data_IF_778122036356
#
_entry.id   IF_778122036356
#
_cell.length_a   1.000
_cell.length_b   1.000
_cell.length_c   1.000
_cell.angle_alpha   90.00
_cell.angle_beta   90.00
_cell.angle_gamma   90.00
#
_symmetry.space_group_name_H-M   'P 1'
#
loop_
_entity.id
_entity.type
_entity.pdbx_description
1 polymer ?
#
# COMPACT_ATOMS: atom_id res chain seq x y z
N UNK A 1 22.86 -43.66 -3.67
CA UNK A 1 22.21 -42.38 -3.88
C UNK A 1 22.08 -41.34 -3.61
N UNK A 2 23.49 -40.21 -3.20
CA UNK A 2 23.80 -39.06 -4.63
C UNK A 2 22.59 -38.21 -5.39
N UNK A 3 21.94 -37.22 -4.75
CA UNK A 3 21.52 -36.64 -5.06
C UNK A 3 22.21 -35.18 -4.91
N UNK A 4 22.78 -34.58 -6.18
CA UNK A 4 24.03 -33.60 -6.12
C UNK A 4 22.70 -32.20 -6.92
N UNK A 5 23.12 -31.20 -6.28
CA UNK A 5 23.16 -29.94 -6.15
C UNK A 5 22.11 -29.10 -7.33
N UNK A 6 20.86 -28.92 -6.52
CA UNK A 6 20.54 -27.70 -7.22
C UNK A 6 20.57 -26.56 -6.97
N UNK A 7 21.83 -26.25 -8.12
CA UNK A 7 22.40 -24.87 -8.22
C UNK A 7 21.56 -24.44 -9.13
N UNK A 8 20.28 -23.66 -8.91
CA UNK A 8 19.79 -22.80 -9.16
C UNK A 8 20.07 -22.04 -9.60
N UNK A 9 20.69 -21.58 -10.65
CA UNK A 9 21.42 -20.22 -11.01
C UNK A 9 20.37 -19.13 -10.85
N UNK A 10 21.51 -18.36 -10.04
CA UNK A 10 20.88 -16.89 -9.81
C UNK A 10 20.69 -16.40 -11.39
N UNK A 11 19.47 -16.39 -12.31
CA UNK A 11 19.05 -15.55 -13.23
C UNK A 11 19.60 -14.21 -12.73
N UNK A 12 20.56 -13.42 -13.19
CA UNK A 12 20.01 -12.33 -13.21
C UNK A 12 18.31 -11.85 -13.08
N UNK A 13 17.86 -11.83 -12.19
CA UNK A 13 16.68 -10.98 -11.86
C UNK A 13 17.22 -9.61 -12.31
N UNK A 14 17.17 -9.26 -13.25
CA UNK A 14 17.00 -7.80 -13.93
C UNK A 14 16.11 -6.99 -12.57
N UNK A 15 16.68 -6.64 -11.39
CA UNK A 15 15.93 -5.89 -10.45
C UNK A 15 15.62 -4.73 -11.34
N UNK A 16 14.30 -4.25 -11.48
CA UNK A 16 14.04 -3.14 -12.13
C UNK A 16 14.48 -1.64 -11.17
N UNK A 17 15.06 -0.62 -11.96
CA UNK A 17 15.69 0.36 -11.39
C UNK A 17 14.44 0.62 -10.32
N UNK A 18 15.10 1.21 -9.06
CA UNK A 18 14.66 2.00 -8.03
C UNK A 18 14.27 3.36 -8.33
N UNK A 19 13.29 4.24 -9.34
CA UNK A 19 12.80 5.23 -9.95
C UNK A 19 12.39 6.21 -8.83
N UNK A 20 12.48 7.14 -8.30
CA UNK A 20 12.28 8.37 -7.87
C UNK A 20 10.57 8.88 -8.31
N UNK A 21 9.71 9.34 -7.10
CA UNK A 21 7.82 9.17 -7.51
C UNK A 21 7.88 9.80 -9.28
N UNK A 22 8.66 11.04 -9.37
CA UNK A 22 8.29 11.74 -10.39
C UNK A 22 9.18 11.24 -11.38
N UNK A 23 9.70 9.46 -11.74
CA UNK A 23 10.59 8.92 -12.73
C UNK A 23 9.70 7.95 -12.97
N UNK A 24 10.40 7.32 -14.33
CA UNK A 24 9.36 6.13 -14.68
C UNK A 24 10.71 4.96 -14.95
N UNK A 25 10.37 3.94 -14.90
CA UNK A 25 11.64 3.59 -15.24
C UNK A 25 12.32 2.74 -16.89
N UNK A 26 13.21 2.74 -17.17
CA UNK A 26 13.77 2.98 -18.55
C UNK A 26 14.44 2.24 -19.13
N UNK A 27 14.54 1.30 -19.39
CA UNK A 27 15.91 -0.07 -19.34
C UNK A 27 16.71 0.10 -18.48
N UNK A 28 17.89 0.05 -17.75
CA UNK A 28 18.43 0.40 -16.83
C UNK A 28 18.38 1.29 -16.00
N UNK A 29 17.77 2.23 -16.34
CA UNK A 29 17.76 3.68 -15.55
C UNK A 29 16.33 4.02 -14.98
N UNK A 30 16.22 5.58 -14.76
CA UNK A 30 15.14 6.01 -14.86
C UNK A 30 15.10 7.70 -15.74
N UNK A 31 13.47 7.72 -15.83
CA UNK A 31 13.37 8.33 -16.96
C UNK A 31 12.21 10.03 -16.21
N UNK A 32 12.71 10.65 -16.36
CA UNK A 32 11.30 11.44 -16.03
C UNK A 32 10.06 11.23 -16.78
N UNK A 33 8.72 11.64 -15.75
CA UNK A 33 7.26 11.17 -16.50
C UNK A 33 7.04 12.52 -17.15
N UNK A 34 6.64 11.99 -18.27
CA UNK A 34 5.27 13.25 -18.72
C UNK A 34 3.98 13.76 -17.68
N UNK A 35 3.69 15.21 -18.20
CA UNK A 35 2.67 15.44 -17.42
C UNK A 35 1.24 14.59 -17.80
N UNK A 36 0.51 15.05 -17.44
CA UNK A 36 -1.31 14.93 -16.95
C UNK A 36 -1.67 15.37 -18.80
N UNK A 37 -2.36 14.37 -19.58
CA UNK A 37 -2.97 14.59 -20.87
C UNK A 37 -1.78 14.59 -21.77
N UNK A 38 -0.51 13.76 -21.44
CA UNK A 38 0.60 13.89 -22.34
C UNK A 38 1.50 12.16 -21.79
N UNK A 39 1.66 11.35 -23.28
CA UNK A 39 2.12 10.28 -23.28
C UNK A 39 3.67 10.21 -23.43
N UNK A 40 4.42 9.38 -23.14
CA UNK A 40 5.95 8.96 -23.97
C UNK A 40 5.84 9.09 -25.15
N UNK A 41 6.40 9.94 -26.28
CA UNK A 41 6.59 9.15 -27.79
C UNK A 41 7.82 8.26 -27.85
N UNK A 42 8.70 9.07 -26.52
CA UNK A 42 10.42 8.47 -26.95
C UNK A 42 11.05 8.42 -25.71
N UNK A 43 11.61 7.75 -25.05
CA UNK A 43 12.28 7.82 -23.37
C UNK A 43 13.57 8.64 -23.27
N UNK A 44 13.57 8.82 -22.17
CA UNK A 44 14.89 9.37 -21.95
C UNK A 44 16.13 9.08 -22.51
N UNK A 45 17.44 9.97 -22.64
CA UNK A 45 18.49 9.45 -23.20
C UNK A 45 19.75 9.92 -22.16
N UNK A 46 21.15 9.67 -22.36
CA UNK A 46 21.78 9.95 -21.74
C UNK A 46 22.42 11.15 -21.01
N UNK A 47 21.92 12.43 -22.22
CA UNK A 47 21.61 14.05 -22.29
C UNK A 47 20.41 14.45 -23.05
N UNK A 48 19.19 13.71 -22.85
CA UNK A 48 18.18 14.20 -23.31
C UNK A 48 17.27 13.64 -22.56
N UNK A 49 15.88 14.74 -22.36
CA UNK A 49 14.83 14.11 -21.16
C UNK A 49 13.49 13.51 -22.29
N UNK A 50 12.57 13.34 -21.41
CA UNK A 50 11.43 12.12 -21.97
C UNK A 50 10.74 12.96 -23.34
N UNK A 51 10.78 12.57 -24.14
CA UNK A 51 9.55 12.94 -25.04
C UNK A 51 8.46 13.14 -25.01
N UNK A 52 7.43 13.88 -24.29
CA UNK A 52 6.16 13.88 -24.29
C UNK A 52 5.51 14.54 -25.30
N UNK A 53 3.73 13.87 -25.92
CA UNK A 53 3.01 13.82 -26.95
C UNK A 53 1.45 13.76 -26.29
N UNK A 54 0.70 14.73 -26.17
CA UNK A 54 -0.36 15.14 -25.88
C UNK A 54 -1.11 13.71 -26.16
N UNK A 55 -2.38 13.46 -25.18
CA UNK A 55 -3.41 12.51 -25.80
C UNK A 55 -4.15 13.06 -26.72
N UNK A 56 -4.88 12.04 -27.43
CA UNK A 56 -5.57 12.41 -28.79
C UNK A 56 -7.14 12.26 -27.90
N UNK A 57 -8.21 13.14 -29.18
CA UNK A 57 -9.47 12.96 -28.48
C UNK A 57 -9.68 12.05 -27.99
N UNK A 58 -10.78 11.71 -27.67
CA UNK A 58 -11.31 9.92 -26.79
C UNK A 58 -10.16 9.29 -25.89
N UNK A 59 -8.80 10.25 -25.41
CA UNK A 59 -8.01 8.98 -24.43
C UNK A 59 -7.49 10.85 -23.55
N UNK A 60 -7.22 9.73 -22.18
CA UNK A 60 -7.15 10.74 -21.19
C UNK A 60 -5.61 10.33 -20.20
N UNK A 61 -4.80 10.90 -19.57
CA UNK A 61 -4.12 10.70 -18.44
C UNK A 61 -4.85 11.49 -17.69
N UNK A 62 -4.45 10.73 -16.23
CA UNK A 62 -4.74 11.86 -14.82
C UNK A 62 -3.95 12.56 -14.05
N UNK A 63 -2.65 11.69 -14.17
CA UNK A 63 -1.25 11.53 -13.09
C UNK A 63 0.01 11.42 -14.29
N UNK A 64 1.30 11.70 -13.17
CA UNK A 64 2.39 12.09 -13.95
C UNK A 64 2.49 10.58 -14.48
N UNK A 65 3.11 9.92 -15.53
CA UNK A 65 3.00 9.06 -16.18
C UNK A 65 4.62 8.72 -17.32
N UNK A 66 5.01 7.30 -16.77
CA UNK A 66 5.84 6.85 -17.92
C UNK A 66 5.14 5.96 -19.38
N UNK A 67 3.61 6.04 -19.28
CA UNK A 67 2.62 4.85 -20.69
C UNK A 67 3.45 5.34 -21.69
N UNK A 68 3.92 4.74 -22.42
CA UNK A 68 3.74 5.02 -24.21
C UNK A 68 2.32 5.43 -24.72
N UNK A 69 0.96 5.50 -24.12
CA UNK A 69 -0.46 5.53 -24.87
C UNK A 69 -1.03 5.93 -23.96
N UNK A 70 -2.22 7.10 -24.10
CA UNK A 70 -3.04 7.52 -22.98
C UNK A 70 -4.26 6.31 -22.89
N UNK A 71 -5.15 6.40 -21.75
CA UNK A 71 -6.05 5.57 -21.44
C UNK A 71 -7.38 5.75 -22.26
N UNK A 72 -8.59 4.82 -22.77
CA UNK A 72 -9.39 4.86 -23.06
C UNK A 72 -10.51 5.89 -22.33
N UNK A 73 -11.20 7.09 -22.79
CA UNK A 73 -12.08 7.43 -22.25
C UNK A 73 -13.67 6.36 -21.52
N UNK A 74 -14.06 6.00 -20.72
CA UNK A 74 -15.01 5.03 -20.46
C UNK A 74 -16.19 5.96 -21.34
N UNK A 75 -17.54 4.58 -21.73
CA UNK A 75 -18.61 5.22 -22.14
C UNK A 75 -19.50 5.07 -21.30
N UNK A 76 -20.14 6.04 -21.41
CA UNK A 76 -21.84 5.61 -20.77
C UNK A 76 -22.82 4.92 -21.55
N UNK A 77 -23.55 4.06 -21.13
CA UNK A 77 -23.98 3.27 -22.31
C UNK A 77 -25.85 3.26 -21.71
N UNK A 78 -26.53 4.33 -22.97
CA UNK A 78 -27.59 4.35 -22.75
C UNK A 78 -28.61 3.45 -22.12
N UNK A 79 -28.15 2.19 -22.71
CA UNK A 79 -29.30 1.24 -22.42
C UNK A 79 -29.28 0.70 -20.87
N UNK A 80 -27.91 1.03 -20.10
CA UNK A 80 -28.21 1.34 -18.86
C UNK A 80 -28.41 2.59 -18.16
N UNK A 81 -29.34 3.32 -18.95
CA UNK A 81 -29.53 4.14 -18.11
C UNK A 81 -28.58 5.50 -17.67
N UNK A 82 -27.30 5.08 -18.28
CA UNK A 82 -26.58 6.20 -17.74
C UNK A 82 -26.05 7.29 -19.04
N UNK A 83 -25.72 8.46 -18.75
CA UNK A 83 -25.22 9.53 -19.53
C UNK A 83 -23.94 10.31 -18.60
N UNK A 84 -23.30 10.86 -19.49
CA UNK A 84 -21.86 11.62 -19.29
C UNK A 84 -22.47 12.81 -18.56
N UNK A 85 -22.35 12.78 -17.38
CA UNK A 85 -22.30 14.29 -16.31
C UNK A 85 -21.33 14.44 -16.38
N UNK A 86 -19.82 13.91 -16.93
CA UNK A 86 -18.29 15.16 -17.19
C UNK A 86 -18.34 14.49 -18.25
N UNK A 87 -18.22 14.91 -19.22
CA UNK A 87 -17.59 14.41 -20.69
C UNK A 87 -15.96 14.19 -20.05
N UNK A 88 -15.35 13.11 -21.59
CA UNK A 88 -14.01 13.42 -20.96
C UNK A 88 -13.09 13.90 -21.76
N UNK A 89 -11.93 14.12 -21.26
CA UNK A 89 -10.73 15.73 -21.79
C UNK A 89 -9.45 14.86 -21.25
N UNK A 90 -8.90 15.92 -22.11
CA UNK A 90 -7.19 14.69 -22.35
C UNK A 90 -6.43 14.86 -20.63
N UNK A 91 -7.09 15.22 -19.53
CA UNK A 91 -6.52 14.72 -18.23
C UNK A 91 -7.56 14.22 -17.46
N UNK A 92 -8.65 14.24 -18.05
CA UNK A 92 -9.64 13.52 -16.96
C UNK A 92 -10.58 12.55 -17.91
N UNK A 93 -11.14 10.99 -17.11
CA UNK A 93 -12.22 10.42 -17.45
C UNK A 93 -13.73 11.27 -18.10
N UNK A 94 -14.05 9.95 -18.77
CA UNK A 94 -15.52 10.75 -18.56
C UNK A 94 -16.19 9.82 -17.16
N UNK A 95 -16.87 11.00 -16.44
CA UNK A 95 -17.66 10.56 -15.63
C UNK A 95 -19.42 10.32 -15.73
N UNK A 96 -19.95 8.63 -15.18
CA UNK A 96 -20.94 8.39 -15.85
C UNK A 96 -22.28 8.75 -14.80
N UNK A 97 -23.25 9.40 -15.25
CA UNK A 97 -24.55 9.48 -13.83
C UNK A 97 -25.83 8.72 -14.29
N UNK A 98 -26.91 8.97 -13.49
CA UNK A 98 -28.24 8.71 -14.56
C UNK A 98 -28.54 9.23 -15.08
N UNK A 99 -29.33 9.26 -16.16
CA UNK A 99 -30.27 9.95 -16.75
C UNK A 99 -31.49 10.73 -16.09
N UNK A 100 -32.17 11.95 -15.87
CA UNK A 100 -33.16 12.59 -15.46
C UNK A 100 -34.07 11.46 -15.60
N UNK A 101 -34.97 11.48 -14.24
CA UNK A 101 -35.91 10.38 -13.92
C UNK A 101 -35.40 8.87 -13.55
N UNK A 102 -34.18 9.02 -13.24
CA UNK A 102 -33.67 7.00 -13.19
C UNK A 102 -32.81 7.48 -12.13
N UNK A 103 -32.51 6.23 -10.77
CA UNK A 103 -31.93 6.38 -9.69
C UNK A 103 -30.43 5.47 -10.14
N UNK A 104 -29.47 5.35 -8.98
CA UNK A 104 -28.24 4.45 -9.35
C UNK A 104 -28.71 3.10 -8.31
N UNK A 105 -28.75 1.70 -9.46
CA UNK A 105 -29.11 0.86 -8.55
C UNK A 105 -28.05 -0.18 -8.57
N UNK A 106 -26.64 -0.05 -9.07
CA UNK A 106 -25.45 -0.90 -8.73
C UNK A 106 -25.01 1.00 -8.75
N UNK A 107 -23.75 0.65 -8.36
CA UNK A 107 -22.36 1.44 -7.79
C UNK A 107 -21.19 0.61 -8.45
N UNK A 108 -19.96 0.51 -8.99
CA UNK A 108 -18.85 0.60 -9.33
C UNK A 108 -17.61 1.31 -9.35
N UNK A 109 -16.72 1.20 -8.74
CA UNK A 109 -15.69 2.32 -8.02
C UNK A 109 -16.31 3.61 -7.50
N UNK A 110 -17.61 3.70 -7.01
CA UNK A 110 -17.79 5.01 -6.65
C UNK A 110 -18.37 5.99 -8.10
N UNK A 111 -18.92 5.55 -9.01
CA UNK A 111 -19.36 5.70 -9.50
C UNK A 111 -20.82 4.50 -10.53
N UNK A 112 -21.94 5.72 -10.96
CA UNK A 112 -22.70 4.66 -11.19
C UNK A 112 -22.77 3.37 -12.26
N UNK A 113 -22.98 2.25 -12.34
CA UNK A 113 -22.95 1.48 -13.70
C UNK A 113 -24.41 1.12 -13.92
N UNK A 114 -24.92 1.15 -13.37
CA UNK A 114 -26.76 0.55 -13.57
C UNK A 114 -27.57 1.95 -13.05
N UNK A 115 -28.49 2.28 -13.72
CA UNK A 115 -29.62 3.50 -13.66
C UNK A 115 -31.00 2.75 -13.76
N UNK A 116 -31.76 2.96 -12.97
CA UNK A 116 -32.97 1.97 -12.78
C UNK A 116 -34.31 3.33 -13.54
N UNK A 117 -35.38 3.50 -13.83
CA UNK A 117 -35.94 4.50 -13.69
C UNK A 117 -36.72 4.81 -12.25
N UNK A 118 -37.44 5.90 -12.34
CA UNK A 118 -38.16 6.06 -11.39
C UNK A 118 -39.34 4.92 -11.25
N UNK A 119 -40.13 4.35 -10.64
CA UNK A 119 -41.59 4.33 -10.53
C UNK A 119 -42.18 5.71 -10.96
N UNK A 120 -43.28 5.46 -12.12
CA UNK A 120 -44.09 6.44 -12.85
C UNK A 120 -45.20 5.85 -11.96
N UNK A 121 -45.45 6.31 -10.57
CA UNK A 121 -47.31 6.08 -10.06
C UNK A 121 -47.84 7.19 -11.20
N UNK A 122 -48.70 6.37 -12.01
CA UNK A 122 -49.75 6.94 -12.65
C UNK A 122 -50.87 7.79 -11.85
N UNK A 123 -50.67 9.19 -12.68
CA UNK A 123 -51.42 10.14 -11.66
C UNK A 123 -53.36 9.87 -12.08
N UNK A 124 -53.62 9.06 -10.95
CA UNK A 124 -55.14 8.98 -11.05
C UNK A 124 -55.79 10.51 -11.25
N UNK A 125 -56.84 11.01 -12.00
CA UNK A 125 -57.43 12.02 -11.94
C UNK A 125 -57.56 12.79 -10.46
N UNK A 126 -57.09 13.92 -9.85
CA UNK A 126 -56.83 14.13 -8.93
C UNK A 126 -55.63 14.34 -8.08
N UNK A 127 -54.57 13.98 -8.05
CA UNK A 127 -53.60 14.03 -7.29
C UNK A 127 -52.43 15.31 -8.11
N UNK A 128 -52.17 16.30 -7.27
CA UNK A 128 -51.24 17.13 -8.06
C UNK A 128 -49.95 16.25 -7.94
N UNK A 129 -48.86 16.45 -9.16
CA UNK A 129 -47.92 15.79 -8.73
C UNK A 129 -47.14 16.30 -7.64
N UNK A 130 -46.96 15.52 -6.93
CA UNK A 130 -45.61 15.67 -6.02
C UNK A 130 -44.47 15.33 -6.82
N UNK A 131 -43.76 16.82 -6.60
CA UNK A 131 -42.32 16.69 -6.96
C UNK A 131 -41.75 16.01 -6.07
N UNK A 132 -41.12 14.77 -6.16
CA UNK A 132 -40.19 14.20 -5.53
C UNK A 132 -39.11 15.19 -5.39
N UNK A 133 -39.22 15.68 -3.97
CA UNK A 133 -38.02 16.89 -3.61
C UNK A 133 -37.72 15.79 -2.94
N UNK A 134 -36.59 14.68 -3.92
CA UNK A 134 -35.44 13.65 -3.00
C UNK A 134 -34.83 15.55 -2.01
N UNK A 135 -33.78 15.05 -0.90
CA UNK A 135 -33.14 16.26 -0.55
C UNK A 135 -32.03 16.03 -1.72
N UNK A 136 -31.94 17.65 -1.76
CA UNK A 136 -30.87 17.49 -2.30
C UNK A 136 -30.12 17.75 -1.53
N UNK A 137 -29.04 17.04 -0.92
CA UNK A 137 -27.94 16.32 -0.28
C UNK A 137 -26.87 16.97 -0.90
N UNK A 138 -26.46 18.21 -0.47
CA UNK A 138 -25.45 18.99 -0.51
C UNK A 138 -24.46 17.68 -0.95
N UNK A 139 -23.55 17.71 -1.85
CA UNK A 139 -22.40 16.60 -1.88
C UNK A 139 -22.17 17.13 -0.65
N UNK A 140 -21.86 16.15 0.25
CA UNK A 140 -20.90 16.07 1.62
C UNK A 140 -19.64 15.60 1.73
N UNK A 141 -18.60 16.08 2.45
CA UNK A 141 -16.93 15.23 1.89
C UNK A 141 -18.13 13.45 2.33
N UNK A 142 -17.74 12.82 1.31
CA UNK A 142 -17.65 11.05 1.42
C UNK A 142 -17.19 11.47 2.96
N UNK A 143 -17.69 10.05 3.08
CA UNK A 143 -17.04 9.76 4.65
C UNK A 143 -15.39 9.08 4.67
N UNK A 144 -14.49 10.44 4.39
CA UNK A 144 -13.06 10.22 5.29
C UNK A 144 -13.07 8.87 6.17
N UNK A 145 -12.70 7.68 5.89
CA UNK A 145 -12.32 6.38 6.28
C UNK A 145 -12.15 6.49 7.58
N UNK A 146 -12.98 7.39 8.35
CA UNK A 146 -13.00 7.41 9.57
C UNK A 146 -13.09 5.90 9.78
N UNK A 147 -11.93 4.99 10.83
CA UNK A 147 -11.38 3.85 11.33
C UNK A 147 -12.91 4.15 12.61
N UNK A 148 -13.44 3.26 12.87
CA UNK A 148 -14.81 3.34 14.12
C UNK A 148 -14.09 3.82 15.29
N UNK A 149 -14.84 4.56 16.07
CA UNK A 149 -14.14 5.46 17.16
C UNK A 149 -13.79 4.36 18.04
N UNK A 150 -13.78 3.38 18.05
CA UNK A 150 -13.42 1.77 18.94
C UNK A 150 -12.08 1.79 18.36
N UNK A 151 -12.22 1.28 17.01
CA UNK A 151 -10.52 0.92 16.32
C UNK A 151 -9.49 2.02 16.55
N UNK A 152 -9.70 3.15 16.78
CA UNK A 152 -8.63 3.93 17.32
C UNK A 152 -8.47 3.97 18.88
N UNK A 153 -9.58 3.50 19.35
CA UNK A 153 -9.32 3.31 20.84
C UNK A 153 -8.13 2.05 21.21
N UNK A 154 -8.50 1.02 20.36
CA UNK A 154 -7.71 -0.27 20.62
C UNK A 154 -6.58 0.36 19.63
N UNK A 155 -6.47 0.91 18.72
CA UNK A 155 -4.87 1.01 18.01
C UNK A 155 -3.83 1.82 19.16
N UNK A 156 -4.90 2.52 20.27
CA UNK A 156 -4.07 3.49 21.01
C UNK A 156 -4.02 2.80 22.21
N UNK A 157 -4.14 1.72 22.47
CA UNK A 157 -4.54 0.74 23.61
C UNK A 157 -2.88 -0.54 23.16
N UNK A 158 -3.14 -0.95 22.57
CA UNK A 158 -1.95 -1.84 22.15
C UNK A 158 -0.51 -0.86 21.70
N UNK A 159 -1.09 0.30 21.07
CA UNK A 159 0.42 0.99 21.36
C UNK A 159 1.26 1.83 22.37
N UNK A 160 0.53 1.36 23.56
CA UNK A 160 0.69 1.69 24.71
C UNK A 160 1.13 0.50 25.35
N UNK A 161 0.39 -0.80 25.12
CA UNK A 161 0.50 -2.45 25.76
C UNK A 161 1.69 -2.51 25.48
N UNK A 162 1.56 -2.74 24.06
CA UNK A 162 3.03 -3.72 23.11
C UNK A 162 4.20 -3.00 23.83
N UNK A 163 5.02 -1.68 24.07
CA UNK A 163 5.73 -1.37 24.40
C UNK A 163 6.52 -1.40 25.87
N UNK A 164 5.11 -1.43 26.82
CA UNK A 164 5.17 -2.11 27.73
C UNK A 164 5.53 -3.32 28.35
N UNK A 165 4.69 -4.41 27.35
CA UNK A 165 5.52 -5.67 27.51
C UNK A 165 6.25 -5.94 27.12
N UNK A 166 7.01 -5.01 25.95
CA UNK A 166 8.43 -5.21 25.64
C UNK A 166 9.33 -4.80 26.14
N UNK A 167 9.49 -3.62 27.15
CA UNK A 167 10.48 -3.61 28.21
C UNK A 167 10.18 -4.46 29.46
N UNK A 168 9.00 -4.92 29.92
CA UNK A 168 8.95 -5.57 30.94
C UNK A 168 9.39 -7.04 30.37
N UNK A 169 9.55 -7.38 29.28
CA UNK A 169 10.13 -8.54 28.58
C UNK A 169 11.63 -8.75 28.57
N UNK A 170 11.84 -7.55 28.33
CA UNK A 170 13.68 -6.93 28.04
C UNK A 170 14.10 -6.99 29.21
N UNK A 171 13.49 -6.40 30.67
CA UNK A 171 13.69 -6.24 31.70
C UNK A 171 13.82 -7.72 32.37
N UNK A 172 12.78 -8.57 32.04
CA UNK A 172 12.99 -9.71 32.39
C UNK A 172 13.62 -10.85 32.36
N UNK A 173 14.26 -10.39 30.71
CA UNK A 173 14.95 -11.04 30.31
C UNK A 173 16.47 -10.85 30.81
N UNK A 174 16.53 -9.59 30.80
CA UNK A 174 17.88 -9.05 31.92
C UNK A 174 18.32 -9.69 33.23
N UNK A 175 16.91 -9.50 33.80
CA UNK A 175 17.10 -10.28 35.21
C UNK A 175 17.04 -11.55 35.24
N UNK A 176 16.61 -12.08 34.37
CA UNK A 176 16.94 -13.69 34.68
C UNK A 176 18.38 -13.80 33.85
N UNK A 177 19.10 -13.41 32.96
CA UNK A 177 20.79 -12.76 32.39
C UNK A 177 21.21 -12.51 33.60
N UNK A 178 21.02 -11.97 34.61
CA UNK A 178 21.63 -11.30 35.90
C UNK A 178 21.85 -12.94 36.84
N UNK A 179 20.40 -13.30 36.86
CA UNK A 179 21.09 -15.10 37.46
C UNK A 179 22.10 -15.74 36.68
N UNK A 180 21.55 -15.96 35.50
CA UNK A 180 22.90 -16.40 34.98
C UNK A 180 24.26 -16.60 35.08
N UNK A 181 24.49 -15.20 34.93
CA UNK A 181 25.38 -14.48 34.71
C UNK A 181 26.67 -14.96 36.18
N UNK A 182 25.67 -14.34 37.48
CA UNK A 182 26.17 -14.47 38.82
C UNK A 182 26.42 -16.43 38.72
N UNK A 183 25.16 -17.12 38.45
CA UNK A 183 25.49 -18.39 38.89
C UNK A 183 26.95 -19.25 37.93
N UNK A 184 27.17 -18.64 36.55
CA UNK A 184 27.80 -18.85 35.93
C UNK A 184 29.32 -18.51 36.56
N UNK A 185 29.43 -17.36 36.85
CA UNK A 185 31.32 -16.78 37.97
C UNK A 185 31.22 -17.45 39.01
N UNK A 186 30.24 -17.94 39.84
CA UNK A 186 30.53 -18.17 40.97
C UNK A 186 30.94 -19.97 40.44
N UNK A 187 30.76 -20.60 39.40
CA UNK A 187 31.01 -21.98 39.04
C UNK A 187 32.78 -21.69 38.84
N UNK A 188 33.09 -20.82 37.92
CA UNK A 188 34.24 -20.69 37.13
C UNK A 188 34.97 -20.26 38.37
N UNK A 189 35.23 -19.20 39.28
CA UNK A 189 35.49 -18.97 40.58
C UNK A 189 36.11 -20.39 41.38
N UNK A 190 34.78 -21.14 41.71
CA UNK A 190 35.39 -22.56 42.04
C UNK A 190 36.24 -23.24 41.49
N UNK A 191 36.13 -23.47 40.46
CA UNK A 191 37.42 -24.30 38.79
C UNK A 191 38.70 -23.40 39.28
N UNK A 192 38.91 -22.21 39.06
CA UNK A 192 40.09 -21.78 38.77
C UNK A 192 41.16 -21.99 40.27
N UNK A 193 39.82 -21.51 41.52
CA UNK A 193 40.39 -22.55 42.83
C UNK A 193 40.75 -23.46 43.17
N UNK A 194 40.16 -24.90 42.82
CA UNK A 194 40.49 -25.76 42.58
C UNK A 194 41.91 -26.29 41.75
N UNK A 195 41.81 -25.36 40.41
CA UNK A 195 43.17 -25.11 39.75
C UNK A 195 44.57 -25.19 40.51
N UNK A 196 44.48 -23.96 41.56
CA UNK A 196 45.66 -23.44 42.16
C UNK A 196 46.22 -24.61 43.33
N UNK A 197 44.87 -24.80 43.99
CA UNK A 197 45.68 -26.00 44.63
C UNK A 197 46.12 -27.24 44.29
N UNK A 198 45.54 -27.62 43.25
CA UNK A 198 46.18 -29.21 42.87
C UNK A 198 47.64 -28.54 42.02
N UNK A 199 48.02 -28.05 41.40
CA UNK A 199 49.32 -26.67 41.09
C UNK A 199 50.46 -26.77 42.21
N UNK A 200 50.01 -26.27 43.57
CA UNK A 200 50.63 -26.32 44.50
C UNK A 200 50.48 -27.65 45.61
N UNK A 201 49.68 -28.44 45.47
CA UNK A 201 50.46 -29.79 45.55
C UNK A 201 50.90 -30.30 45.00
N UNK A 202 50.89 -30.03 43.57
CA UNK A 202 51.77 -30.99 42.61
C UNK A 202 53.94 -30.64 42.41
N UNK A 203 53.58 -29.46 43.24
CA UNK A 203 54.77 -28.17 43.63
C UNK A 203 55.33 -28.66 44.81
N UNK A 204 54.79 -29.40 45.72
CA UNK A 204 55.23 -29.84 46.43
C UNK A 204 55.57 -31.36 46.83
N UNK A 205 54.75 -32.34 46.03
CA UNK A 205 55.46 -33.59 45.83
C UNK A 205 57.04 -33.71 44.77
N UNK A 206 56.92 -32.33 43.84
CA UNK A 206 58.25 -32.04 43.11
C UNK A 206 59.05 -32.19 43.54
N UNK A 207 59.51 -31.72 45.34
CA UNK A 207 60.63 -31.87 45.78
C UNK A 207 61.68 -32.97 45.57
N UNK A 208 63.04 -33.06 45.02
CA UNK A 208 63.46 -34.09 44.72
C UNK A 208 64.42 -34.10 46.19
N UNK A 209 64.75 -35.14 46.62
CA UNK A 209 65.55 -35.86 47.36
C UNK A 209 66.17 -35.31 48.45
#
# INVERSE_FOLDING_TARGET
VLCLFLLGSPHPTLALPSCKEEEYPSGNGCCPKCSPGFHVKQACGELTGTVCVPCILGTFITHHNGLSKCLPCRVCDLDMGLVASRNCSTTENTVCGCRPGHFCDLEDEGQCAVCRPHATSTPGPGTVGGRCSGPMTAGGPGPSGELPAWLITIIAVVSILAPVIIVYTLWKRMASQGDMVVETTSVQQKRCKAEDEAVVLEALQARPA
#
